data_IF_468831733982
#
_entry.id   IF_468831733982
#
_cell.length_a   1.000
_cell.length_b   1.000
_cell.length_c   1.000
_cell.angle_alpha   90.00
_cell.angle_beta   90.00
_cell.angle_gamma   90.00
#
_symmetry.space_group_name_H-M   'P 1'
#
loop_
_entity.id
_entity.type
_entity.pdbx_description
1 polymer ?
#
# COMPACT_ATOMS: atom_id res chain seq x y z
N UNK A 1 14.16 -14.64 -6.02
CA UNK A 1 13.60 -13.73 -7.04
C UNK A 1 11.66 -13.70 -7.18
N UNK A 2 11.57 -12.45 -5.94
CA UNK A 2 10.33 -11.87 -5.80
C UNK A 2 9.96 -10.64 -6.60
N UNK A 3 10.18 -11.09 -8.27
CA UNK A 3 9.48 -10.05 -9.23
C UNK A 3 8.18 -10.39 -9.16
N UNK A 4 7.35 -11.02 -9.30
CA UNK A 4 5.84 -11.45 -9.13
C UNK A 4 5.36 -10.87 -8.31
N UNK A 5 5.27 -10.54 -6.65
CA UNK A 5 4.79 -10.40 -6.29
C UNK A 5 4.48 -8.29 -6.29
N UNK A 6 5.05 -8.11 -6.87
CA UNK A 6 4.84 -6.67 -6.60
C UNK A 6 4.32 -6.46 -8.24
N UNK A 7 4.79 -7.04 -9.40
CA UNK A 7 4.02 -6.56 -10.24
C UNK A 7 2.84 -7.34 -10.82
N UNK A 8 2.21 -8.14 -9.71
CA UNK A 8 0.69 -8.48 -10.00
C UNK A 8 -0.33 -7.71 -8.96
N UNK A 9 0.38 -6.99 -8.07
CA UNK A 9 -0.23 -6.22 -7.22
C UNK A 9 -1.05 -4.89 -7.89
N UNK A 10 -2.44 -4.70 -7.70
CA UNK A 10 -2.88 -3.43 -8.23
C UNK A 10 -2.24 -2.12 -7.66
N UNK A 11 -1.63 -2.38 -6.33
CA UNK A 11 -2.00 -1.40 -5.29
C UNK A 11 -0.46 -1.36 -4.77
N UNK A 12 0.67 -0.60 -4.86
CA UNK A 12 1.95 -0.53 -4.46
C UNK A 12 1.85 -0.63 -3.06
N UNK A 13 2.65 -1.55 -2.37
CA UNK A 13 3.37 -1.33 -0.46
C UNK A 13 2.71 -0.29 -0.21
N UNK A 14 3.94 1.01 -0.51
CA UNK A 14 4.05 1.74 0.26
C UNK A 14 2.59 2.94 0.29
N UNK A 15 2.22 2.76 -1.00
CA UNK A 15 1.22 3.44 -0.96
C UNK A 15 -0.21 2.94 -0.26
N UNK A 16 -0.11 1.92 0.32
CA UNK A 16 -1.06 1.44 1.59
C UNK A 16 -0.15 1.48 2.85
N UNK A 17 0.90 1.21 2.82
CA UNK A 17 2.02 0.97 4.52
C UNK A 17 0.95 2.00 5.66
N UNK A 18 0.40 3.32 5.07
CA UNK A 18 0.28 4.18 5.56
C UNK A 18 -1.16 4.10 7.01
N UNK A 19 -1.84 2.85 5.61
CA UNK A 19 -3.49 3.47 6.26
C UNK A 19 -3.29 2.28 6.95
N UNK A 20 -2.32 1.71 7.13
CA UNK A 20 -2.35 -0.22 7.93
C UNK A 20 -3.38 -0.77 7.43
N UNK A 21 -4.18 -0.74 5.60
CA UNK A 21 -5.57 -1.52 5.65
C UNK A 21 -5.00 -3.20 5.18
N UNK A 22 -6.17 -3.94 6.13
CA UNK A 22 -5.68 -5.19 4.89
C UNK A 22 -5.81 -5.11 3.34
N UNK A 23 -5.15 -5.94 2.38
CA UNK A 23 -4.79 -5.80 1.13
C UNK A 23 -6.42 -6.34 0.83
N UNK A 24 -7.01 -7.51 1.35
CA UNK A 24 -8.14 -7.81 1.12
C UNK A 24 -9.25 -6.88 1.45
N UNK A 25 -9.16 -6.07 2.45
CA UNK A 25 -10.24 -4.73 2.70
C UNK A 25 -9.87 -3.92 1.39
N UNK A 26 -9.03 -3.52 0.92
CA UNK A 26 -8.60 -2.53 0.11
C UNK A 26 -8.98 -3.14 -1.76
N UNK A 27 -8.72 -3.86 -1.88
CA UNK A 27 -9.33 -5.57 -2.88
C UNK A 27 -11.04 -5.02 -3.31
N UNK A 28 -11.48 -5.38 -1.92
CA UNK A 28 -13.35 -5.23 -2.05
C UNK A 28 -13.74 -3.78 -2.22
N UNK A 29 -12.62 -2.84 -1.38
CA UNK A 29 -13.27 -1.74 -1.76
C UNK A 29 -13.11 -1.58 -3.06
N UNK A 30 -11.85 -1.46 -3.68
CA UNK A 30 -12.09 -1.43 -5.45
C UNK A 30 -12.37 -1.93 -6.12
N UNK A 31 -13.50 -3.20 -5.84
CA UNK A 31 -13.96 -3.87 -6.78
C UNK A 31 -15.43 -3.46 -7.01
N UNK A 32 -15.04 -3.71 -8.77
CA UNK A 32 -16.38 -3.11 -8.86
C UNK A 32 -16.93 -4.15 -10.09
N UNK A 33 -17.68 -5.01 -9.86
CA UNK A 33 -18.17 -6.43 -10.11
C UNK A 33 -19.96 -5.97 -11.18
N UNK A 34 -19.48 -6.04 -12.24
CA UNK A 34 -20.90 -6.29 -13.67
C UNK A 34 -21.61 -7.34 -13.45
N UNK A 35 -20.80 -8.22 -13.75
CA UNK A 35 -21.69 -9.53 -13.66
C UNK A 35 -20.87 -10.86 -12.55
N UNK A 36 -21.35 -11.50 -12.00
CA UNK A 36 -21.32 -13.02 -11.16
C UNK A 36 -22.21 -13.63 -11.29
N UNK A 37 -21.52 -15.31 -11.36
CA UNK A 37 -22.50 -16.24 -11.52
C UNK A 37 -23.04 -16.60 -10.05
N UNK A 38 -24.07 -17.51 -10.49
CA UNK A 38 -24.80 -17.66 -8.84
C UNK A 38 -24.02 -18.43 -8.05
N UNK A 39 -24.69 -18.53 -6.99
CA UNK A 39 -23.69 -19.71 -5.96
C UNK A 39 -24.39 -20.39 -5.95
N UNK A 40 -24.33 -21.53 -6.59
CA UNK A 40 -24.93 -22.98 -6.86
C UNK A 40 -23.85 -24.04 -7.31
N UNK A 41 -23.94 -24.85 -7.00
CA UNK A 41 -22.95 -26.34 -7.33
C UNK A 41 -22.62 -26.55 -8.99
N UNK A 42 -23.64 -26.42 -9.70
CA UNK A 42 -23.53 -26.36 -11.39
C UNK A 42 -22.75 -24.94 -11.90
N UNK A 43 -22.25 -24.02 -11.08
CA UNK A 43 -21.72 -23.03 -11.66
C UNK A 43 -20.19 -22.61 -10.93
N UNK A 44 -19.29 -22.60 -11.69
CA UNK A 44 -17.65 -22.11 -11.81
C UNK A 44 -17.90 -20.61 -11.13
N UNK A 45 -17.38 -20.29 -9.94
CA UNK A 45 -17.26 -19.20 -9.56
C UNK A 45 -16.75 -18.03 -10.73
N UNK A 46 -17.09 -17.60 -11.42
CA UNK A 46 -16.60 -16.43 -12.44
C UNK A 46 -17.49 -14.94 -12.14
N UNK A 47 -16.37 -14.28 -12.44
CA UNK A 47 -16.88 -12.72 -12.12
C UNK A 47 -16.35 -11.80 -13.12
N UNK A 48 -17.12 -11.13 -13.60
CA UNK A 48 -16.53 -9.69 -15.10
C UNK A 48 -17.07 -8.22 -14.06
N UNK A 49 -15.52 -8.21 -13.75
CA UNK A 49 -14.92 -6.89 -13.01
C UNK A 49 -14.07 -6.05 -13.86
N UNK A 50 -14.10 -4.60 -13.41
CA UNK A 50 -13.20 -3.60 -13.61
C UNK A 50 -11.77 -4.11 -13.78
N UNK A 51 -11.26 -4.22 -14.45
CA UNK A 51 -9.32 -4.33 -14.39
C UNK A 51 -8.72 -3.02 -14.09
N UNK A 52 -9.60 -1.88 -14.99
CA UNK A 52 -8.50 -0.93 -15.16
C UNK A 52 -9.15 0.04 -14.74
N UNK A 53 -8.10 0.92 -13.27
CA UNK A 53 -8.63 1.60 -12.81
C UNK A 53 -7.80 2.92 -12.79
N UNK A 54 -8.30 4.42 -12.83
CA UNK A 54 -7.52 5.44 -12.97
C UNK A 54 -7.10 5.92 -11.44
N UNK A 55 -5.90 5.62 -11.17
CA UNK A 55 -5.53 6.53 -10.25
C UNK A 55 -5.19 7.68 -10.03
N UNK A 56 -5.80 8.34 -9.44
CA UNK A 56 -5.52 9.64 -8.99
C UNK A 56 -4.83 9.95 -7.64
N UNK A 57 -4.63 11.24 -7.12
CA UNK A 57 -4.16 11.11 -5.86
C UNK A 57 -5.15 10.62 -4.42
N UNK A 58 -6.54 10.31 -5.18
CA UNK A 58 -7.04 9.71 -4.02
C UNK A 58 -6.90 8.28 -3.82
N UNK A 59 -7.06 7.98 -2.27
CA UNK A 59 -7.08 6.53 -2.31
C UNK A 59 -8.16 5.35 -2.56
N UNK A 60 -8.03 4.13 -2.78
CA UNK A 60 -8.61 3.20 -3.52
C UNK A 60 -9.84 2.98 -2.45
N UNK A 61 -9.95 2.88 -1.50
CA UNK A 61 -11.22 3.01 -0.24
C UNK A 61 -11.77 4.18 0.12
N UNK A 62 -11.26 5.32 -1.02
CA UNK A 62 -12.02 6.74 -0.72
C UNK A 62 -13.25 6.77 -1.84
N UNK A 63 -14.55 7.62 -1.28
CA UNK A 63 -15.37 7.73 -2.23
C UNK A 63 -15.09 9.19 -2.91
N UNK A 64 -13.55 9.66 -3.22
CA UNK A 64 -13.08 10.25 -4.43
C UNK A 64 -13.07 9.43 -5.60
N UNK A 65 -12.10 8.71 -4.81
CA UNK A 65 -11.76 7.58 -5.79
C UNK A 65 -12.71 6.80 -6.70
N UNK A 66 -13.49 6.56 -6.11
CA UNK A 66 -14.80 5.59 -6.77
C UNK A 66 -15.63 6.64 -7.89
N UNK A 67 -15.83 8.47 -7.44
CA UNK A 67 -16.88 9.28 -8.23
C UNK A 67 -15.48 9.14 -9.45
N UNK A 68 -14.36 9.15 -9.07
CA UNK A 68 -12.96 9.06 -10.48
C UNK A 68 -13.59 7.92 -10.98
N UNK A 69 -13.41 7.27 -10.91
CA UNK A 69 -13.53 5.68 -11.14
C UNK A 69 -15.46 4.99 -12.06
N UNK A 70 -15.80 5.94 -11.25
CA UNK A 70 -17.79 5.51 -11.92
C UNK A 70 -17.61 4.39 -13.28
N UNK A 71 -18.51 3.91 -13.00
CA UNK A 71 -19.22 2.70 -14.43
C UNK A 71 -18.94 3.54 -15.51
N UNK A 72 -19.80 4.73 -15.67
CA UNK A 72 -19.60 5.26 -16.30
C UNK A 72 -18.90 6.41 -17.15
N UNK A 73 -17.28 6.31 -16.21
CA UNK A 73 -15.99 6.94 -16.83
C UNK A 73 -15.29 6.07 -17.31
N UNK A 74 -14.96 6.02 -18.67
CA UNK A 74 -13.86 5.35 -19.26
C UNK A 74 -12.87 6.09 -19.14
N UNK A 75 -11.97 5.56 -18.78
CA UNK A 75 -10.20 6.38 -19.10
C UNK A 75 -9.48 5.69 -19.89
N UNK A 76 -8.46 6.34 -20.87
CA UNK A 76 -7.52 6.17 -21.48
C UNK A 76 -6.58 5.32 -20.21
N UNK A 77 -5.50 4.22 -20.97
CA UNK A 77 -4.93 3.69 -19.87
C UNK A 77 -3.43 4.74 -19.77
N UNK A 78 -3.23 4.68 -18.64
CA UNK A 78 -1.93 5.88 -18.07
C UNK A 78 -0.52 4.62 -18.49
N UNK A 79 0.19 4.80 -19.17
CA UNK A 79 1.38 4.35 -19.35
C UNK A 79 1.95 4.59 -18.28
N UNK A 80 3.03 3.68 -17.30
CA UNK A 80 3.82 3.94 -16.16
C UNK A 80 5.16 3.79 -16.28
N UNK A 81 6.68 4.04 -16.22
CA UNK A 81 7.68 3.45 -16.41
C UNK A 81 7.72 2.06 -15.07
N UNK A 82 8.05 0.61 -15.40
CA UNK A 82 8.41 0.10 -14.16
C UNK A 82 9.44 0.28 -13.84
N UNK A 83 9.27 0.49 -12.43
CA UNK A 83 10.64 1.07 -11.04
C UNK A 83 10.68 -0.48 -10.44
N UNK A 84 11.77 -1.12 -10.89
CA UNK A 84 12.13 -2.64 -10.16
C UNK A 84 12.46 -2.32 -8.44
N UNK A 85 13.26 -1.40 -7.93
CA UNK A 85 13.27 -1.06 -6.89
C UNK A 85 13.01 0.48 -6.57
N UNK A 86 11.90 0.28 -5.57
CA UNK A 86 11.47 1.88 -4.84
C UNK A 86 12.31 2.44 -4.15
N UNK A 87 13.08 3.63 -4.29
CA UNK A 87 13.79 4.20 -3.64
C UNK A 87 13.30 5.52 -2.45
N UNK A 88 12.07 5.59 -2.15
CA UNK A 88 11.43 7.00 -1.98
C UNK A 88 10.66 6.56 -0.83
N UNK A 89 10.50 7.06 0.79
CA UNK A 89 9.90 6.40 1.35
C UNK A 89 9.52 8.23 2.70
N UNK A 90 8.37 7.46 3.02
CA UNK A 90 7.72 8.49 4.28
C UNK A 90 8.65 9.44 4.91
N UNK A 91 8.86 10.60 4.60
CA UNK A 91 9.89 11.57 5.53
C UNK A 91 11.07 11.79 4.95
N UNK A 92 11.48 10.99 3.34
CA UNK A 92 12.80 11.33 3.17
C UNK A 92 12.65 12.54 2.69
N UNK A 93 13.86 13.33 3.07
CA UNK A 93 14.22 14.86 2.58
C UNK A 93 14.50 14.62 0.79
N UNK A 94 14.13 15.57 -0.08
CA UNK A 94 14.29 15.27 -1.16
C UNK A 94 14.27 16.99 -1.96
N UNK A 95 14.86 16.65 -3.41
CA UNK A 95 15.15 18.10 -3.79
C UNK A 95 13.89 17.90 -5.20
N UNK A 96 13.53 19.01 -5.45
CA UNK A 96 12.56 19.39 -6.44
C UNK A 96 13.84 19.81 -7.58
N UNK A 97 14.07 18.66 -9.31
CA UNK A 97 14.81 19.01 -10.04
C UNK A 97 14.55 20.21 -10.88
N UNK A 98 12.97 20.77 -10.87
CA UNK A 98 12.15 21.09 -11.64
C UNK A 98 11.20 22.34 -11.68
N UNK A 99 10.40 22.59 -12.75
CA UNK A 99 9.07 23.61 -12.00
C UNK A 99 9.49 25.01 -11.07
N UNK A 100 8.36 25.45 -10.80
CA UNK A 100 7.92 26.55 -10.03
C UNK A 100 9.17 26.53 -8.73
N UNK A 101 9.42 24.85 -8.12
CA UNK A 101 10.14 25.04 -7.09
C UNK A 101 11.33 24.22 -7.32
N UNK A 102 11.90 25.01 -8.25
CA UNK A 102 13.27 24.40 -8.44
C UNK A 102 14.51 24.15 -7.49
N UNK A 103 14.95 23.21 -7.05
CA UNK A 103 15.90 22.97 -6.49
C UNK A 103 15.38 23.73 -4.59
N UNK A 104 14.38 24.13 -4.44
CA UNK A 104 13.97 23.47 -3.20
C UNK A 104 13.88 22.06 -2.91
N UNK A 105 13.79 22.08 -1.32
CA UNK A 105 14.04 20.93 -0.61
C UNK A 105 12.73 20.73 0.47
N UNK A 106 11.97 19.64 0.30
CA UNK A 106 10.40 18.74 1.15
C UNK A 106 10.72 17.49 1.74
N UNK A 107 9.98 17.03 2.11
CA UNK A 107 9.61 16.10 2.90
C UNK A 107 8.83 15.11 2.36
N UNK A 108 8.83 13.95 2.19
CA UNK A 108 7.94 13.16 1.45
C UNK A 108 6.75 12.79 2.41
N UNK A 109 5.60 13.01 2.02
CA UNK A 109 4.58 12.91 2.74
C UNK A 109 3.53 11.75 2.56
N UNK A 110 3.73 11.44 0.85
CA UNK A 110 2.85 10.40 0.32
C UNK A 110 3.13 10.03 -0.58
N UNK A 111 3.05 8.40 -0.96
CA UNK A 111 3.78 7.84 -2.19
C UNK A 111 2.72 7.26 -2.98
N UNK A 112 2.86 7.01 -4.00
CA UNK A 112 1.50 7.03 -5.49
C UNK A 112 1.93 5.81 -5.97
N UNK A 113 2.80 4.47 -5.32
CA UNK A 113 3.69 3.84 -6.92
C UNK A 113 3.07 3.10 -7.99
N UNK A 114 1.70 3.09 -8.75
CA UNK A 114 0.84 3.15 -9.12
C UNK A 114 0.83 4.39 -10.38
N UNK A 115 1.46 5.43 -10.19
CA UNK A 115 1.71 6.50 -10.88
C UNK A 115 3.31 7.06 -10.94
N UNK A 116 4.24 6.21 -10.03
CA UNK A 116 5.51 6.76 -9.45
C UNK A 116 5.17 8.06 -9.22
N UNK A 117 4.46 8.36 -8.24
CA UNK A 117 4.10 9.56 -7.81
C UNK A 117 4.46 9.86 -6.51
N UNK A 118 4.79 10.83 -5.63
CA UNK A 118 5.05 11.11 -4.57
C UNK A 118 4.60 13.02 -4.04
N UNK A 119 3.92 13.14 -3.26
CA UNK A 119 3.71 14.31 -2.59
C UNK A 119 4.64 14.66 -1.63
N UNK A 120 5.59 15.60 -2.16
CA UNK A 120 6.25 16.45 -1.33
C UNK A 120 5.76 18.07 -0.46
N UNK A 121 5.89 17.68 1.02
CA UNK A 121 5.52 18.67 2.07
C UNK A 121 6.19 20.44 1.47
N UNK A 122 5.29 21.49 1.48
CA UNK A 122 5.70 22.32 0.54
C UNK A 122 5.79 23.07 -0.81
N UNK A 123 5.91 21.79 -1.85
CA UNK A 123 6.45 21.54 -3.24
C UNK A 123 5.61 21.32 -3.93
N UNK A 124 5.69 21.69 -5.20
CA UNK A 124 4.54 21.54 -6.56
C UNK A 124 2.79 21.95 -5.97
N UNK A 125 2.72 23.53 -5.16
CA UNK A 125 1.33 23.55 -4.95
C UNK A 125 0.54 24.23 -5.70
N UNK A 126 -0.85 23.80 -5.68
CA UNK A 126 -1.90 24.87 -5.97
C UNK A 126 -2.60 25.56 -5.27
N UNK A 127 -3.32 26.77 -5.47
CA UNK A 127 -4.59 27.17 -4.52
C UNK A 127 -5.50 26.67 -5.09
N UNK A 128 -6.15 25.79 -4.32
CA UNK A 128 -7.98 25.39 -4.19
C UNK A 128 -8.41 26.03 -3.07
N UNK A 129 -9.84 26.49 -3.78
CA UNK A 129 -10.87 27.44 -3.04
C UNK A 129 -11.85 25.97 -2.91
N UNK A 130 -11.94 26.16 -1.44
CA UNK A 130 -12.93 25.17 -0.30
C UNK A 130 -14.12 26.27 -0.03
N UNK A 131 -15.05 25.91 -0.26
CA UNK A 131 -16.33 27.04 -0.24
C UNK A 131 -16.81 25.94 1.21
N UNK A 132 -16.72 26.61 1.91
CA UNK A 132 -17.18 26.57 3.45
C UNK A 132 -18.55 26.44 3.20
N UNK A 133 -19.33 27.82 2.67
CA UNK A 133 -20.73 28.17 2.62
C UNK A 133 -20.99 28.81 1.06
N UNK A 134 -22.52 29.65 1.18
CA UNK A 134 -22.77 30.24 0.34
C UNK A 134 -22.05 31.33 0.31
N UNK A 135 -21.34 32.19 1.06
CA UNK A 135 -20.98 33.46 1.20
C UNK A 135 -19.39 33.13 1.50
N UNK A 136 -19.14 32.28 2.21
CA UNK A 136 -17.50 32.13 2.58
C UNK A 136 -16.59 31.32 1.93
N UNK A 137 -15.30 31.53 1.26
CA UNK A 137 -14.49 30.86 0.86
C UNK A 137 -13.38 30.67 0.91
N UNK A 138 -12.44 29.62 1.77
CA UNK A 138 -10.64 29.69 1.84
C UNK A 138 -10.21 29.26 1.00
N UNK A 139 -9.10 30.14 0.87
CA UNK A 139 -8.24 29.31 -0.30
C UNK A 139 -6.85 28.80 0.45
N UNK A 140 -6.65 27.64 0.46
CA UNK A 140 -5.56 26.56 0.64
C UNK A 140 -4.87 26.00 -0.25
N UNK A 141 -3.57 26.43 0.49
CA UNK A 141 -2.26 25.62 -0.12
C UNK A 141 -2.21 24.07 -0.46
N UNK A 142 -2.72 23.08 -2.05
CA UNK A 142 -2.39 22.14 -1.77
C UNK A 142 -2.00 21.41 -2.67
N UNK A 143 -0.71 20.44 -2.11
CA UNK A 143 0.32 20.15 -2.87
C UNK A 143 -0.02 19.10 -3.69
N UNK A 144 0.70 19.31 -4.85
CA UNK A 144 0.36 18.13 -5.95
C UNK A 144 1.44 17.24 -5.90
N UNK A 145 1.54 15.90 -6.67
CA UNK A 145 1.89 14.72 -7.19
C UNK A 145 3.62 15.38 -7.89
N UNK A 146 4.59 14.33 -7.48
CA UNK A 146 5.40 15.17 -8.24
C UNK A 146 6.34 13.61 -8.87
N UNK A 147 6.50 13.38 -10.12
CA UNK A 147 7.32 12.30 -10.68
C UNK A 147 8.94 12.02 -10.13
N UNK A 148 8.98 11.04 -9.57
CA UNK A 148 9.62 9.81 -9.20
C UNK A 148 11.00 10.00 -9.76
N UNK A 149 10.71 9.88 -11.21
CA UNK A 149 11.61 9.55 -12.21
C UNK A 149 12.94 10.56 -12.82
N UNK A 150 11.73 11.83 -12.81
CA UNK A 150 12.51 12.86 -13.17
C UNK A 150 12.51 14.36 -12.50
N UNK A 151 11.98 14.68 -11.79
CA UNK A 151 11.40 16.05 -10.43
C UNK A 151 11.94 15.95 -10.07
N UNK A 152 12.31 15.11 -8.91
CA UNK A 152 12.60 14.47 -7.67
C UNK A 152 14.05 13.65 -7.44
N UNK A 153 14.50 14.37 -6.76
CA UNK A 153 15.85 13.30 -6.21
C UNK A 153 16.09 13.25 -4.52
N UNK A 154 16.61 12.38 -4.04
CA UNK A 154 17.13 12.21 -2.50
C UNK A 154 18.17 13.29 -2.18
N UNK A 155 18.10 13.65 -0.97
CA UNK A 155 19.28 14.71 -0.65
C UNK A 155 20.21 13.72 0.39
N UNK A 156 21.71 14.07 0.23
CA UNK A 156 22.50 13.36 0.69
C UNK A 156 22.39 13.95 2.33
N UNK A 157 21.93 13.88 3.22
CA UNK A 157 22.38 14.17 4.64
C UNK A 157 23.57 14.52 4.98
N UNK A 158 24.72 15.03 3.73
CA UNK A 158 25.96 15.22 4.30
C UNK A 158 26.66 16.61 4.19
N UNK A 159 25.77 16.57 2.90
CA UNK A 159 26.37 17.71 1.80
C UNK A 159 25.05 18.56 1.68
N UNK A 160 23.75 18.12 1.79
CA UNK A 160 22.28 18.62 1.71
C UNK A 160 21.92 19.14 0.10
N UNK A 161 22.99 17.99 -1.19
CA UNK A 161 22.78 18.66 -2.17
C UNK A 161 21.90 17.33 -2.95
N UNK A 162 20.89 17.08 -3.55
CA UNK A 162 20.80 16.49 -4.63
C UNK A 162 21.39 15.26 -4.67
N UNK A 163 21.02 14.07 -5.28
CA UNK A 163 22.18 12.83 -5.75
C UNK A 163 21.17 11.54 -6.24
N UNK A 164 21.96 11.46 -7.03
CA UNK A 164 20.81 9.84 -7.99
C UNK A 164 21.40 8.44 -6.45
N UNK A 165 21.00 7.80 -6.49
CA UNK A 165 21.33 6.23 -5.65
C UNK A 165 21.13 5.15 -6.41
N UNK A 166 22.32 4.61 -5.68
CA UNK A 166 22.13 3.26 -5.87
C UNK A 166 21.68 2.06 -4.93
N UNK A 167 21.07 1.06 -4.76
CA UNK A 167 21.37 -0.12 -3.48
C UNK A 167 21.95 -1.12 -3.77
N UNK A 168 23.03 -0.87 -2.63
CA UNK A 168 23.83 -1.89 -2.32
C UNK A 168 23.56 -2.66 -1.25
N UNK A 169 24.68 -3.90 -1.33
CA UNK A 169 24.39 -4.52 -0.04
C UNK A 169 25.66 -4.25 1.09
N UNK A 170 25.43 -3.91 2.35
CA UNK A 170 26.34 -3.49 3.48
C UNK A 170 27.04 -5.24 3.54
N UNK A 171 28.14 -5.37 4.25
CA UNK A 171 29.03 -6.53 4.98
C UNK A 171 27.99 -7.33 5.19
N UNK A 172 27.75 -6.82 6.59
CA UNK A 172 26.43 -7.34 7.11
C UNK A 172 25.18 -8.07 5.91
N UNK A 173 25.11 -7.80 5.00
CA UNK A 173 23.93 -8.11 4.16
C UNK A 173 22.70 -7.49 4.03
N UNK A 174 22.84 -6.13 4.62
CA UNK A 174 22.06 -5.24 4.93
C UNK A 174 21.68 -4.67 3.36
N UNK A 175 20.23 -4.44 2.83
CA UNK A 175 20.31 -3.65 1.78
C UNK A 175 20.13 -2.29 1.91
N UNK A 176 21.11 -1.21 1.42
CA UNK A 176 20.85 0.00 1.33
C UNK A 176 21.21 1.00 0.79
N UNK A 177 20.59 2.19 0.70
CA UNK A 177 20.08 3.11 -0.17
C UNK A 177 21.74 3.98 -0.08
N UNK A 178 22.70 4.24 -1.22
CA UNK A 178 23.90 4.52 -1.28
C UNK A 178 23.73 6.24 -2.20
N UNK A 179 24.47 6.89 -1.77
CA UNK A 179 24.25 8.27 -2.59
C UNK A 179 25.39 7.59 -3.76
N UNK A 180 25.36 8.18 -5.01
CA UNK A 180 26.32 7.93 -5.93
C UNK A 180 27.50 8.99 -5.94
N UNK A 181 27.01 10.12 -5.47
CA UNK A 181 28.30 11.44 -5.14
C UNK A 181 29.11 11.36 -4.41
N UNK A 182 28.52 10.76 -2.79
CA UNK A 182 29.33 11.04 -2.02
C UNK A 182 30.02 9.38 -1.32
N UNK A 183 29.21 8.33 -2.07
CA UNK A 183 29.10 6.84 -1.51
C UNK A 183 28.89 6.86 -0.01
N UNK A 184 27.62 7.45 0.41
CA UNK A 184 27.68 7.50 1.54
C UNK A 184 26.15 7.28 1.76
N UNK A 185 25.77 6.07 3.44
CA UNK A 185 24.81 5.59 3.14
C UNK A 185 23.46 6.91 3.32
N UNK A 186 22.31 6.73 2.66
CA UNK A 186 21.07 7.02 3.37
C UNK A 186 20.15 6.53 3.62
N UNK A 187 20.27 6.43 5.11
CA UNK A 187 19.05 5.58 5.81
C UNK A 187 17.72 5.44 5.55
N UNK A 188 16.58 4.37 5.62
CA UNK A 188 15.65 4.97 5.74
C UNK A 188 14.90 5.42 6.92
N UNK A 189 13.57 6.43 6.63
CA UNK A 189 13.88 7.19 7.94
C UNK A 189 12.82 6.76 8.94
N UNK A 190 12.99 6.66 9.81
CA UNK A 190 11.73 6.22 10.80
C UNK A 190 10.46 6.50 10.65
N UNK A 191 9.86 7.29 10.23
CA UNK A 191 8.60 8.09 9.95
C UNK A 191 7.72 7.24 8.95
N UNK A 192 8.75 6.44 7.79
CA UNK A 192 8.04 5.18 7.26
C UNK A 192 7.48 4.06 7.73
N UNK A 193 7.94 3.89 8.94
CA UNK A 193 7.22 2.71 9.74
C UNK A 193 5.86 3.10 10.62
N UNK A 194 5.51 5.11 10.42
CA UNK A 194 4.72 4.93 10.36
C UNK A 194 3.34 5.06 9.83
N UNK A 195 2.27 5.14 11.00
CA UNK A 195 1.02 4.46 10.42
C UNK A 195 0.01 5.33 10.77
N UNK A 196 -1.06 5.07 9.94
CA UNK A 196 -2.51 6.05 10.78
C UNK A 196 -2.72 5.36 12.70
N UNK A 197 -2.24 4.65 12.97
CA UNK A 197 -2.86 3.66 13.86
C UNK A 197 -1.53 4.35 15.17
N UNK A 198 -0.41 4.55 14.53
CA UNK A 198 0.74 4.61 15.32
C UNK A 198 1.86 5.06 15.38
N UNK A 199 2.42 5.73 15.47
CA UNK A 199 3.94 6.73 14.91
C UNK A 199 5.09 5.64 14.79
N UNK A 200 5.48 4.59 16.14
CA UNK A 200 6.21 3.49 16.50
C UNK A 200 5.35 2.65 16.57
N UNK A 201 5.79 0.69 15.88
CA UNK A 201 4.99 0.11 16.75
C UNK A 201 5.21 0.07 18.40
N UNK A 202 6.25 -0.12 18.61
CA UNK A 202 6.60 -0.36 19.91
C UNK A 202 5.53 1.39 20.48
N UNK A 203 5.21 2.31 20.28
CA UNK A 203 4.15 2.85 21.38
C UNK A 203 2.38 2.52 21.00
N UNK A 204 2.36 1.22 20.34
CA UNK A 204 1.10 1.03 20.09
C UNK A 204 0.32 0.75 21.64
N UNK A 205 -1.01 1.41 21.86
CA UNK A 205 -1.61 0.87 23.36
C UNK A 205 -2.50 -0.24 22.82
N UNK A 206 -2.67 -1.30 23.31
CA UNK A 206 -3.44 -2.25 23.05
C UNK A 206 -5.10 -2.14 23.13
N UNK A 207 -6.07 -2.43 22.47
CA UNK A 207 -7.23 -2.11 22.84
C UNK A 207 -8.05 -3.16 23.51
N UNK A 208 -9.15 -3.27 24.14
CA UNK A 208 -10.05 -4.01 24.85
C UNK A 208 -10.12 -5.36 24.00
N UNK A 209 -9.86 -5.12 22.30
CA UNK A 209 -10.36 -5.99 21.70
C UNK A 209 -9.25 -7.00 21.27
N UNK A 210 -8.05 -5.69 21.38
CA UNK A 210 -6.86 -6.88 21.41
C UNK A 210 -6.31 -8.02 21.57
N UNK A 211 -5.68 -8.40 21.08
CA UNK A 211 -5.21 -9.99 21.17
C UNK A 211 -3.43 -9.63 22.26
N UNK A 212 -3.45 -10.19 23.45
CA UNK A 212 -1.97 -9.86 24.40
C UNK A 212 -1.19 -10.62 23.53
N UNK A 213 0.30 -9.94 23.86
CA UNK A 213 1.82 -10.70 23.14
C UNK A 213 1.29 -12.09 23.97
N UNK A 214 1.37 -12.50 25.07
CA UNK A 214 1.60 -13.35 25.35
C UNK A 214 0.79 -14.47 25.53
N UNK A 215 -1.06 -13.75 24.86
CA UNK A 215 -1.94 -14.75 24.58
C UNK A 215 -1.48 -15.69 22.88
N UNK A 216 -0.26 -14.85 21.86
CA UNK A 216 -0.01 -15.18 20.58
C UNK A 216 0.92 -15.35 20.95
N UNK A 217 2.19 -15.38 21.42
CA UNK A 217 2.87 -16.48 21.77
C UNK A 217 2.75 -17.85 22.42
N UNK A 218 1.86 -17.90 23.00
CA UNK A 218 1.49 -18.91 23.32
C UNK A 218 1.18 -20.16 22.84
N UNK A 219 2.42 -21.03 22.55
CA UNK A 219 2.10 -22.31 21.08
C UNK A 219 1.34 -23.39 22.07
N UNK A 220 0.06 -23.48 21.15
CA UNK A 220 -1.15 -23.92 21.31
C UNK A 220 -1.33 -25.52 20.35
N UNK A 221 -0.69 -25.49 19.38
CA UNK A 221 -0.79 -26.21 18.47
C UNK A 221 0.07 -27.34 18.56
N UNK A 222 -0.96 -28.61 18.32
CA UNK A 222 0.44 -29.69 18.72
C UNK A 222 -0.14 -30.67 17.17
N UNK A 223 1.00 -31.53 16.93
CA UNK A 223 0.69 -31.64 15.44
C UNK A 223 0.85 -33.36 15.91
N UNK A 224 -0.92 -33.47 15.36
CA UNK A 224 -1.57 -34.72 15.33
C UNK A 224 -1.62 -35.16 13.62
N UNK A 225 -1.83 -36.27 13.70
CA UNK A 225 -2.26 -37.43 12.49
C UNK A 225 -3.54 -37.52 12.77
N UNK A 226 -3.98 -36.08 13.09
CA UNK A 226 -5.99 -36.05 12.61
C UNK A 226 -6.04 -34.78 11.52
N UNK A 227 -7.30 -34.69 11.17
CA UNK A 227 -7.83 -33.81 10.43
C UNK A 227 -8.11 -32.07 11.47
N UNK A 228 -8.61 -31.21 11.27
CA UNK A 228 -8.55 -30.61 12.17
C UNK A 228 -10.34 -30.43 12.62
N UNK A 229 -11.17 -30.89 11.86
CA UNK A 229 -12.63 -31.65 11.82
C UNK A 229 -12.63 -32.66 12.68
N UNK A 230 -11.87 -33.82 12.55
CA UNK A 230 -11.71 -34.70 13.76
C UNK A 230 -11.26 -34.51 15.03
N UNK A 231 -10.01 -33.64 15.53
CA UNK A 231 -9.90 -32.85 16.13
C UNK A 231 -10.57 -32.28 17.18
N UNK A 232 -12.04 -31.66 16.55
CA UNK A 232 -13.26 -31.16 17.18
C UNK A 232 -13.62 -32.11 17.32
N UNK A 233 -14.04 -32.80 16.70
CA UNK A 233 -14.90 -33.50 16.47
C UNK A 233 -14.96 -34.64 18.12
N UNK A 234 -13.74 -35.03 18.40
CA UNK A 234 -12.97 -35.60 19.54
C UNK A 234 -13.01 -34.05 20.58
N UNK A 235 -13.04 -33.24 20.45
CA UNK A 235 -12.63 -32.69 21.72
C UNK A 235 -13.96 -31.75 22.27
N UNK A 236 -15.09 -32.18 21.31
CA UNK A 236 -16.22 -31.73 21.52
C UNK A 236 -17.61 -32.34 21.68
N UNK A 237 -16.78 -33.74 21.89
CA UNK A 237 -17.40 -35.16 22.47
C UNK A 237 -18.33 -35.60 20.85
N UNK A 238 -18.38 -34.97 19.83
CA UNK A 238 -19.29 -35.46 18.55
C UNK A 238 -19.13 -36.38 18.23
N UNK A 239 -19.93 -38.14 17.95
CA UNK A 239 -19.63 -39.26 17.46
C UNK A 239 -20.51 -38.93 16.11
N UNK A 240 -20.08 -39.80 15.64
CA UNK A 240 -20.49 -40.24 14.25
C UNK A 240 -20.51 -41.51 13.30
N UNK A 241 -21.87 -41.87 13.74
CA UNK A 241 -22.37 -43.09 13.71
C UNK A 241 -22.16 -43.49 12.08
N UNK A 242 -22.70 -42.37 11.58
CA UNK A 242 -22.97 -42.97 10.05
C UNK A 242 -21.59 -43.18 9.10
N UNK A 243 -21.91 -44.26 8.39
CA UNK A 243 -21.04 -44.29 7.28
C UNK A 243 -21.16 -44.06 5.95
N UNK A 244 -20.17 -42.99 5.39
CA UNK A 244 -20.12 -42.26 4.28
C UNK A 244 -20.52 -43.43 3.55
N UNK A 245 -21.58 -43.04 2.26
CA UNK A 245 -21.82 -43.34 1.10
C UNK A 245 -21.22 -43.74 -0.08
N UNK A 246 -20.29 -44.92 -0.48
CA UNK A 246 -19.26 -44.98 -1.72
C UNK A 246 -20.12 -43.66 -2.83
N UNK A 247 -19.66 -43.03 -3.57
CA UNK A 247 -19.38 -42.12 -4.16
C UNK A 247 -18.69 -42.13 -5.60
N UNK A 248 -18.95 -41.81 -6.74
CA UNK A 248 -17.89 -41.96 -8.02
C UNK A 248 -17.51 -40.46 -7.97
N UNK A 249 -16.04 -40.13 -8.86
CA UNK A 249 -15.87 -39.12 -9.08
C UNK A 249 -15.68 -39.11 -10.58
N UNK A 250 -16.32 -38.67 -11.29
CA UNK A 250 -16.05 -38.63 -12.72
C UNK A 250 -15.53 -37.03 -13.32
#
# INVERSE_FOLDING_TARGET
MRLTSSLLKRIGEWSKKFANLPDRYIERAMAQVYWKTPNKPNYLPRKIERKRFHFSIHRPWTHQFHRDNAPSKLHKFIHVEPIKDWSFFRGDRVQGLGGKDKGKQGIVKDIYQERNWIIVEGLNTKLECNKINKKYSVYMQQEQPLLVTSQVQLVDPSDMQATPIEWRFTENGQRVRVSVRSGRIIPIPVSSKETIDYKIPKLYREQVKDTTKADVEKITFEPALKTFEMDIMEKMGIKEDRVPKKFYWY
#
